data_IF_236206672862
#
_entry.id   IF_236206672862
#
_cell.length_a   1.000
_cell.length_b   1.000
_cell.length_c   1.000
_cell.angle_alpha   90.00
_cell.angle_beta   90.00
_cell.angle_gamma   90.00
#
_symmetry.space_group_name_H-M   'P 1'
#
loop_
_entity.id
_entity.type
_entity.pdbx_description
1 polymer ?
#
# COMPACT_ATOMS: atom_id res chain seq x y z
N UNK A 1 -5.24 4.03 -15.89
CA UNK A 1 -5.21 4.45 -17.24
C UNK A 1 -6.38 3.32 -17.76
N UNK A 2 -7.37 4.04 -18.49
CA UNK A 2 -8.61 3.37 -19.24
C UNK A 2 -7.91 2.98 -21.06
N UNK A 3 -8.50 1.89 -21.19
CA UNK A 3 -8.52 0.98 -22.70
C UNK A 3 -9.87 0.62 -22.62
N UNK A 4 -10.01 0.77 -24.06
CA UNK A 4 -10.90 0.31 -24.51
C UNK A 4 -10.44 -0.71 -25.56
N UNK A 5 -11.23 -2.03 -25.58
CA UNK A 5 -10.95 -3.23 -26.08
C UNK A 5 -12.21 -3.21 -26.77
N UNK A 6 -11.52 -3.91 -28.33
CA UNK A 6 -12.30 -4.18 -29.05
C UNK A 6 -13.40 -5.28 -28.47
N UNK A 7 -14.71 -5.16 -28.39
CA UNK A 7 -15.43 -6.54 -27.84
C UNK A 7 -15.95 -6.45 -26.42
N UNK A 8 -14.81 -6.03 -25.85
CA UNK A 8 -15.13 -6.24 -24.26
C UNK A 8 -15.51 -4.68 -23.33
N UNK A 9 -15.52 -3.47 -24.21
CA UNK A 9 -16.23 -2.42 -23.41
C UNK A 9 -14.52 -1.43 -22.91
N UNK A 10 -14.87 -0.79 -21.67
CA UNK A 10 -14.16 -0.12 -21.38
C UNK A 10 -13.39 -0.70 -20.16
N UNK A 11 -12.03 -0.66 -20.11
CA UNK A 11 -11.28 -1.92 -19.17
C UNK A 11 -10.74 -0.58 -18.43
N UNK A 12 -10.73 -0.37 -16.92
CA UNK A 12 -9.72 0.09 -16.00
C UNK A 12 -8.28 -0.76 -15.39
N UNK A 13 -7.24 0.21 -15.90
CA UNK A 13 -5.66 -0.81 -15.69
C UNK A 13 -4.66 0.30 -14.74
N UNK A 14 -4.70 -0.44 -13.58
CA UNK A 14 -3.70 0.37 -12.91
C UNK A 14 -2.57 -0.30 -12.99
N UNK A 15 -1.58 0.36 -13.74
CA UNK A 15 -0.08 -0.25 -13.98
C UNK A 15 0.96 0.03 -12.56
N UNK A 16 1.62 -0.97 -11.81
CA UNK A 16 2.81 -0.29 -11.01
C UNK A 16 3.94 -0.19 -11.81
N UNK A 17 3.74 1.07 -11.31
CA UNK A 17 5.40 1.66 -11.98
C UNK A 17 6.85 1.07 -11.38
N UNK A 18 7.85 0.52 -12.13
CA UNK A 18 8.56 0.03 -11.10
C UNK A 18 9.75 1.05 -10.26
N UNK A 19 9.77 0.62 -9.34
CA UNK A 19 11.22 1.61 -8.09
C UNK A 19 12.10 2.35 -8.57
N UNK A 20 12.51 1.73 -9.82
CA UNK A 20 14.11 2.03 -10.58
C UNK A 20 14.50 3.52 -10.19
N UNK A 21 13.66 4.46 -9.81
CA UNK A 21 14.53 5.58 -9.96
C UNK A 21 13.07 6.57 -8.88
N UNK A 22 13.30 6.18 -7.88
CA UNK A 22 12.79 6.41 -6.40
C UNK A 22 13.42 8.01 -6.28
N UNK A 23 12.49 9.12 -5.86
CA UNK A 23 13.13 10.13 -5.37
C UNK A 23 13.84 9.74 -4.28
N UNK A 24 14.71 10.86 -3.42
CA UNK A 24 15.03 10.96 -2.36
C UNK A 24 14.12 12.19 -1.57
N UNK A 25 13.57 11.66 -0.63
CA UNK A 25 13.09 12.69 0.43
C UNK A 25 13.82 13.67 0.79
N UNK A 26 13.36 14.71 0.62
CA UNK A 26 13.28 16.27 1.26
C UNK A 26 12.42 16.37 2.05
N UNK A 27 12.62 16.96 3.03
CA UNK A 27 11.61 17.35 4.25
C UNK A 27 11.26 18.96 3.98
N UNK A 28 10.03 19.34 3.21
CA UNK A 28 9.18 20.63 2.91
C UNK A 28 8.94 21.46 4.21
N UNK A 29 9.25 20.68 5.93
CA UNK A 29 8.69 21.42 6.62
C UNK A 29 7.29 21.06 6.62
N UNK A 30 6.25 20.13 5.93
CA UNK A 30 4.99 19.14 6.05
C UNK A 30 4.84 17.87 5.94
N UNK A 31 5.70 17.19 5.35
CA UNK A 31 5.88 15.85 5.38
C UNK A 31 7.35 15.04 5.66
N UNK A 32 7.22 14.49 6.77
CA UNK A 32 8.18 14.18 7.53
C UNK A 32 8.84 12.68 6.81
N UNK A 33 8.44 11.82 6.04
CA UNK A 33 8.65 11.09 5.49
C UNK A 33 7.43 10.65 4.02
N UNK A 34 7.56 9.54 3.10
CA UNK A 34 6.55 9.60 1.97
C UNK A 34 7.07 7.99 1.33
N UNK A 35 5.67 7.95 1.64
CA UNK A 35 5.58 6.51 1.05
C UNK A 35 6.02 6.10 -0.52
N UNK A 36 7.47 5.31 -0.82
CA UNK A 36 7.88 5.11 -2.63
C UNK A 36 9.00 6.30 -2.84
N UNK A 37 9.42 6.91 -1.66
CA UNK A 37 10.71 7.47 -1.82
C UNK A 37 11.85 6.42 -1.34
N UNK A 38 13.27 7.04 -1.94
CA UNK A 38 14.00 5.92 -1.26
C UNK A 38 14.25 5.85 0.32
N UNK A 39 14.53 4.44 0.41
CA UNK A 39 14.17 4.17 1.90
C UNK A 39 12.84 4.17 2.52
N UNK A 40 11.91 4.04 2.15
CA UNK A 40 10.60 4.51 2.74
C UNK A 40 9.82 3.61 1.25
N UNK A 41 10.07 2.21 1.01
CA UNK A 41 9.24 1.45 0.05
C UNK A 41 8.13 0.88 1.02
N UNK A 42 6.65 0.87 -0.09
CA UNK A 42 5.31 0.10 0.53
C UNK A 42 6.04 -0.86 1.55
N UNK A 43 6.70 -1.69 0.96
CA UNK A 43 6.86 -2.76 1.51
C UNK A 43 7.68 -2.56 3.07
N UNK A 44 8.49 -1.88 3.15
CA UNK A 44 9.30 -1.86 4.39
C UNK A 44 7.93 -0.79 5.13
N UNK A 45 7.14 -0.61 4.62
CA UNK A 45 6.00 0.35 5.74
C UNK A 45 5.54 -0.93 6.13
N UNK A 46 4.76 -1.35 5.81
CA UNK A 46 4.11 -2.84 5.62
C UNK A 46 4.80 -3.78 7.06
N UNK A 47 5.77 -3.88 6.70
CA UNK A 47 6.77 -4.37 7.48
C UNK A 47 6.85 -3.97 9.00
N UNK A 48 7.10 -2.76 8.91
CA UNK A 48 7.24 -1.39 10.15
C UNK A 48 5.88 -1.77 10.98
N UNK A 49 4.57 -2.06 10.22
CA UNK A 49 3.83 -1.66 10.81
C UNK A 49 2.66 -3.02 11.64
N UNK A 50 3.17 -4.56 10.60
CA UNK A 50 3.45 -5.48 11.36
C UNK A 50 4.11 -5.85 12.52
N UNK A 51 5.13 -5.74 12.65
CA UNK A 51 5.89 -5.74 13.94
C UNK A 51 5.43 -4.99 14.58
N UNK A 52 4.32 -4.36 14.88
CA UNK A 52 3.87 -3.76 15.97
C UNK A 52 2.59 -4.72 16.21
N UNK A 53 2.22 -5.03 15.62
CA UNK A 53 1.10 -6.43 16.01
C UNK A 53 -0.29 -6.15 15.24
N UNK A 54 0.01 -5.49 13.88
CA UNK A 54 -1.24 -5.28 13.43
C UNK A 54 -0.62 -6.60 11.98
N UNK A 55 -1.29 -7.15 10.97
CA UNK A 55 -1.74 -7.70 9.95
C UNK A 55 -2.40 -7.02 8.97
N UNK A 56 -1.66 -7.05 7.65
CA UNK A 56 -2.41 -6.09 6.92
C UNK A 56 -3.09 -6.92 6.34
N UNK A 57 -4.48 -6.68 6.29
CA UNK A 57 -5.66 -7.07 5.78
C UNK A 57 -5.72 -6.99 4.15
N UNK A 58 -5.76 -6.24 3.61
CA UNK A 58 -5.78 -6.15 2.21
C UNK A 58 -4.95 -4.17 1.90
N UNK A 59 -4.66 -4.11 1.07
CA UNK A 59 -4.37 -3.11 0.19
C UNK A 59 -4.59 -2.40 -1.40
N UNK A 60 -5.33 -1.37 -1.42
CA UNK A 60 -6.19 -0.50 -2.72
C UNK A 60 -5.62 0.41 -3.00
N UNK A 61 -6.11 0.72 -3.97
CA UNK A 61 -5.82 2.39 -4.81
C UNK A 61 -7.31 2.54 -5.57
N UNK A 62 -8.00 3.58 -5.52
CA UNK A 62 -8.86 3.91 -6.35
C UNK A 62 -8.88 4.65 -6.73
N UNK A 63 -9.56 4.53 -8.71
CA UNK A 63 -9.30 4.73 -9.33
C UNK A 63 -9.35 6.74 -9.74
N UNK A 64 -10.62 6.75 -9.26
CA UNK A 64 -10.11 8.37 -9.47
C UNK A 64 -9.01 8.91 -8.66
N UNK A 65 -8.44 8.31 -7.93
CA UNK A 65 -7.09 8.62 -7.05
C UNK A 65 -5.88 7.73 -7.10
N UNK A 66 -5.29 7.85 -8.33
CA UNK A 66 -4.64 6.47 -8.56
C UNK A 66 -2.98 6.45 -7.37
N UNK A 67 -2.81 7.87 -6.91
CA UNK A 67 -1.75 8.81 -6.52
C UNK A 67 -2.04 8.34 -4.96
N UNK A 68 -3.10 7.81 -4.15
CA UNK A 68 -3.84 7.78 -2.83
C UNK A 68 -3.74 6.15 -2.71
N UNK A 69 -2.74 5.40 -1.94
CA UNK A 69 -3.16 4.11 -1.28
C UNK A 69 -3.89 3.84 -0.33
N UNK A 70 -5.09 2.96 0.22
CA UNK A 70 -5.43 2.48 1.13
C UNK A 70 -4.94 1.13 1.97
N UNK A 71 -4.04 1.00 3.54
CA UNK A 71 -4.20 -0.19 3.65
C UNK A 71 -5.17 -0.37 4.86
N UNK A 72 -5.86 -1.32 4.91
CA UNK A 72 -6.50 -2.01 5.89
C UNK A 72 -6.13 -2.52 6.81
N UNK A 73 -5.72 -2.62 7.75
CA UNK A 73 -5.06 -3.67 8.62
C UNK A 73 -6.12 -4.28 9.98
N UNK A 74 -6.06 -5.78 10.47
CA UNK A 74 -5.94 -6.39 11.44
C UNK A 74 -5.62 -5.90 12.59
N UNK A 75 -6.20 -6.22 13.82
CA UNK A 75 -5.58 -6.14 15.17
C UNK A 75 -5.38 -7.67 15.44
N UNK A 76 -4.01 -7.78 15.51
CA UNK A 76 -3.37 -9.98 15.52
C UNK A 76 -3.74 -9.77 17.22
N UNK A 77 -4.99 -9.96 16.98
CA UNK A 77 -5.23 -10.81 18.47
C UNK A 77 -4.64 -11.91 18.85
N UNK A 78 -3.55 -11.43 19.78
CA UNK A 78 -2.67 -12.84 20.34
C UNK A 78 -3.10 -14.12 20.07
N UNK A 79 -2.83 -14.77 19.30
CA UNK A 79 -3.53 -16.22 19.92
C UNK A 79 -4.48 -16.22 20.30
N UNK A 80 -5.61 -16.69 19.88
CA UNK A 80 -6.40 -17.60 20.68
C UNK A 80 -6.36 -18.82 20.80
N UNK A 81 -5.01 -19.68 20.98
CA UNK A 81 -4.88 -20.89 21.37
C UNK A 81 -5.01 -21.46 22.48
N UNK A 82 -5.49 -20.43 23.74
CA UNK A 82 -5.66 -21.07 24.85
C UNK A 82 -7.17 -21.44 25.51
N UNK A 83 -8.23 -21.87 24.53
CA UNK A 83 -9.61 -22.00 25.19
C UNK A 83 -10.39 -23.04 24.19
N UNK A 84 -9.31 -24.00 24.86
CA UNK A 84 -10.22 -25.43 24.80
C UNK A 84 -9.17 -26.79 25.79
N UNK A 85 -9.31 -26.19 26.80
CA UNK A 85 -9.62 -27.51 27.76
C UNK A 85 -10.74 -27.86 28.60
#
# INVERSE_FOLDING_TARGET
MGFRLPGFGFKMAMLNIPEIRLRRHVFDGQHYWEVNKRGYSQKKFVADVEALGLKLYRSYRVPEVPYHRFFVFNVSNGDESEKSI
#
